data_IF_134028053370
#
_entry.id   IF_134028053370
#
_cell.length_a   1.000
_cell.length_b   1.000
_cell.length_c   1.000
_cell.angle_alpha   90.00
_cell.angle_beta   90.00
_cell.angle_gamma   90.00
#
_symmetry.space_group_name_H-M   'P 1'
#
loop_
_entity.id
_entity.type
_entity.pdbx_description
1 polymer ?
#
# COMPACT_ATOMS: atom_id res chain seq x y z
N UNK A 1 6.46 -8.14 -6.29
CA UNK A 1 6.17 -8.11 -4.90
C UNK A 1 5.70 -7.19 -4.33
N UNK A 2 5.99 -6.02 -4.75
CA UNK A 2 4.93 -4.78 -4.87
C UNK A 2 4.09 -5.08 -4.99
N UNK A 3 3.98 -6.26 -6.75
CA UNK A 3 2.49 -6.58 -7.33
C UNK A 3 1.57 -7.11 -5.96
N UNK A 4 2.23 -8.11 -5.02
CA UNK A 4 1.36 -8.40 -3.72
C UNK A 4 0.46 -7.03 -3.36
N UNK A 5 1.14 -6.36 -2.78
CA UNK A 5 0.32 -4.93 -1.85
C UNK A 5 -0.55 -4.41 -3.15
N UNK A 6 -0.70 -4.69 -4.29
CA UNK A 6 -1.33 -4.25 -5.21
C UNK A 6 -2.63 -5.15 -5.78
N UNK A 7 -2.74 -6.20 -4.73
CA UNK A 7 -3.75 -6.90 -4.99
C UNK A 7 -4.98 -6.05 -4.01
N UNK A 8 -6.21 -5.80 -4.50
CA UNK A 8 -6.77 -5.16 -3.67
C UNK A 8 -7.76 -6.53 -2.33
N UNK A 9 -7.70 -7.41 -2.94
CA UNK A 9 -8.56 -8.48 -2.05
C UNK A 9 -7.37 -9.01 -0.90
N UNK A 10 -6.47 -9.01 -1.16
CA UNK A 10 -5.32 -9.06 -0.35
C UNK A 10 -5.15 -7.90 0.67
N UNK A 11 -5.36 -6.71 0.39
CA UNK A 11 -5.21 -5.34 1.12
C UNK A 11 -6.44 -5.24 2.24
N UNK A 12 -7.29 -5.95 1.57
CA UNK A 12 -8.78 -5.66 2.54
C UNK A 12 -8.96 -7.63 3.63
N UNK A 13 -8.52 -8.29 2.95
CA UNK A 13 -8.12 -9.50 3.87
C UNK A 13 -7.02 -9.46 4.86
N UNK A 14 -6.22 -8.80 4.77
CA UNK A 14 -5.09 -7.81 5.75
C UNK A 14 -5.98 -7.10 6.77
N UNK A 15 -6.58 -6.50 6.14
CA UNK A 15 -7.03 -5.28 6.72
C UNK A 15 -8.06 -6.01 8.04
N UNK A 16 -8.95 -7.10 7.22
CA UNK A 16 -10.05 -7.83 8.11
C UNK A 16 -8.92 -8.91 9.27
N UNK A 17 -7.64 -8.85 8.68
CA UNK A 17 -6.46 -10.28 9.80
C UNK A 17 -6.57 -9.44 10.76
N UNK A 18 -6.18 -8.16 10.73
CA UNK A 18 -5.49 -7.29 11.68
C UNK A 18 -6.16 -6.66 12.07
N UNK A 19 -7.60 -5.83 12.13
CA UNK A 19 -8.66 -6.18 13.20
C UNK A 19 -8.95 -7.39 13.24
N UNK A 20 -8.63 -8.29 13.56
CA UNK A 20 -9.26 -9.23 14.84
C UNK A 20 -10.23 -10.56 13.89
N UNK A 21 -10.43 -9.97 12.64
CA UNK A 21 -11.25 -11.51 12.11
C UNK A 21 -10.35 -12.99 11.80
N UNK A 22 -10.85 -13.99 12.30
CA UNK A 22 -9.76 -15.31 12.61
C UNK A 22 -10.25 -16.44 11.68
N UNK A 23 -11.69 -16.48 11.74
CA UNK A 23 -12.48 -17.26 10.97
C UNK A 23 -12.98 -17.20 9.39
N UNK A 24 -12.89 -18.18 8.90
CA UNK A 24 -13.91 -18.01 7.51
C UNK A 24 -14.71 -17.18 7.70
N UNK A 25 -16.01 -17.59 8.47
CA UNK A 25 -16.95 -16.98 8.52
C UNK A 25 -16.57 -15.25 8.65
N UNK A 26 -16.06 -14.59 9.84
CA UNK A 26 -15.63 -13.09 9.87
C UNK A 26 -14.87 -12.71 9.10
N UNK A 27 -14.31 -13.40 7.49
CA UNK A 27 -14.23 -12.53 6.49
C UNK A 27 -15.35 -12.21 5.77
N UNK A 28 -16.54 -13.59 5.37
CA UNK A 28 -17.37 -13.65 4.81
C UNK A 28 -17.90 -12.46 5.42
N UNK A 29 -18.45 -12.15 5.96
CA UNK A 29 -19.61 -11.37 7.11
C UNK A 29 -19.08 -9.89 7.06
N UNK A 30 -17.91 -9.69 6.92
CA UNK A 30 -17.46 -8.17 6.51
C UNK A 30 -16.64 -7.95 5.46
N UNK A 31 -16.70 -8.74 4.40
CA UNK A 31 -16.40 -8.57 3.15
C UNK A 31 -17.17 -9.33 2.07
N UNK A 32 -17.70 -8.12 0.85
CA UNK A 32 -18.82 -8.71 -0.16
C UNK A 32 -17.75 -9.16 -1.14
N UNK A 33 -17.22 -10.20 -0.89
CA UNK A 33 -16.42 -11.40 -1.34
C UNK A 33 -16.79 -13.06 -1.83
N UNK A 34 -16.79 -13.36 -3.21
CA UNK A 34 -17.17 -14.45 -3.45
C UNK A 34 -16.22 -15.58 -2.47
N UNK A 35 -17.05 -16.64 -2.14
CA UNK A 35 -16.29 -18.00 -1.88
C UNK A 35 -15.10 -18.21 -2.04
N UNK A 36 -14.86 -18.20 -3.62
CA UNK A 36 -13.98 -18.90 -4.44
C UNK A 36 -12.70 -18.29 -4.45
N UNK A 37 -13.18 -16.54 -4.41
CA UNK A 37 -12.05 -15.30 -3.99
C UNK A 37 -11.40 -15.40 -2.64
N UNK A 38 -12.60 -15.80 -1.80
CA UNK A 38 -11.82 -15.78 -0.85
C UNK A 38 -10.84 -16.90 -0.13
N UNK A 39 -11.28 -17.92 -0.20
CA UNK A 39 -10.70 -18.85 -0.54
C UNK A 39 -8.96 -19.27 -0.96
N UNK A 40 -9.00 -18.56 -2.20
CA UNK A 40 -7.92 -18.33 -2.93
C UNK A 40 -7.10 -17.72 -2.21
N UNK A 41 -7.81 -16.73 -1.86
CA UNK A 41 -6.67 -15.08 -1.14
C UNK A 41 -6.04 -16.11 0.28
N UNK A 42 -6.95 -16.35 1.33
CA UNK A 42 -6.82 -17.03 2.60
C UNK A 42 -5.46 -18.53 2.04
N UNK A 43 -5.39 -19.11 0.87
CA UNK A 43 -4.68 -19.72 1.03
C UNK A 43 -3.29 -19.18 0.26
N UNK A 44 -3.26 -18.23 -0.69
CA UNK A 44 -2.48 -17.48 -1.30
C UNK A 44 -1.38 -16.59 0.15
N UNK A 45 -1.80 -16.33 0.60
CA UNK A 45 -1.51 -15.53 2.16
C UNK A 45 -1.20 -16.23 3.10
N UNK A 46 -1.43 -17.54 3.12
CA UNK A 46 -0.58 -18.19 3.99
C UNK A 46 0.51 -18.96 3.92
N UNK A 47 0.39 -19.29 2.06
CA UNK A 47 1.95 -20.12 1.35
C UNK A 47 2.54 -18.62 1.33
N UNK A 48 2.33 -17.61 1.39
CA UNK A 48 3.32 -16.28 1.24
C UNK A 48 4.02 -15.84 2.98
N UNK A 49 3.43 -16.63 3.86
CA UNK A 49 3.70 -16.29 5.30
C UNK A 49 3.01 -15.00 5.64
N UNK A 50 2.13 -15.08 5.62
CA UNK A 50 1.20 -13.27 6.08
C UNK A 50 -0.15 -14.01 7.13
N UNK A 51 -0.41 -15.07 6.84
CA UNK A 51 -1.08 -15.88 8.16
C UNK A 51 -0.79 -17.25 8.08
N UNK A 52 -1.04 -17.71 9.55
CA UNK A 52 -0.63 -18.98 9.29
C UNK A 52 -2.68 -19.69 9.35
N UNK A 53 -2.51 -20.94 9.19
CA UNK A 53 -4.09 -21.47 9.09
C UNK A 53 -3.94 -22.54 10.31
N UNK A 54 -4.25 -22.17 11.29
CA UNK A 54 -4.01 -23.25 12.11
C UNK A 54 -5.66 -24.15 12.08
N UNK A 55 -5.65 -25.49 12.46
CA UNK A 55 -6.82 -26.10 12.82
C UNK A 55 -7.31 -26.17 14.06
N UNK A 56 -8.67 -26.00 14.04
CA UNK A 56 -9.20 -25.76 15.69
C UNK A 56 -9.97 -26.94 15.67
N UNK A 57 -10.34 -27.44 14.57
CA UNK A 57 -11.89 -28.60 14.91
C UNK A 57 -11.31 -29.78 13.79
N UNK A 58 -11.54 -30.57 14.05
CA UNK A 58 -10.97 -32.11 12.75
C UNK A 58 -12.04 -32.39 11.83
N UNK A 59 -13.16 -32.56 12.76
CA UNK A 59 -14.69 -32.91 12.23
C UNK A 59 -15.82 -31.78 12.21
N UNK A 60 -16.67 -31.68 11.27
CA UNK A 60 -15.74 -30.86 10.08
C UNK A 60 -14.45 -30.13 10.36
N UNK A 61 -13.33 -30.38 9.58
CA UNK A 61 -12.47 -29.47 9.58
C UNK A 61 -12.86 -27.71 9.64
N UNK A 62 -12.24 -27.53 10.47
CA UNK A 62 -12.50 -26.08 10.62
C UNK A 62 -10.74 -25.60 10.97
N UNK A 63 -10.19 -24.54 10.55
CA UNK A 63 -8.99 -23.75 10.69
C UNK A 63 -9.89 -22.09 10.85
N UNK A 64 -8.82 -21.49 12.09
CA UNK A 64 -8.66 -20.22 11.75
C UNK A 64 -7.32 -19.26 11.01
N UNK A 65 -7.04 -18.29 10.39
CA UNK A 65 -6.25 -17.57 10.23
C UNK A 65 -5.20 -16.43 10.73
N UNK A 66 -4.51 -16.81 11.65
CA UNK A 66 -3.05 -15.87 12.74
C UNK A 66 -2.34 -14.94 11.83
N UNK A 67 -2.41 -13.91 12.24
CA UNK A 67 -1.38 -13.15 11.71
C UNK A 67 0.01 -13.71 12.13
N UNK A 68 0.82 -13.18 11.13
CA UNK A 68 2.24 -13.38 11.23
C UNK A 68 2.76 -11.74 11.54
N UNK A 69 4.20 -11.90 12.49
CA UNK A 69 4.97 -10.42 12.36
C UNK A 69 5.24 -9.84 11.29
N UNK A 70 5.25 -10.78 10.06
CA UNK A 70 5.29 -9.96 8.38
C UNK A 70 4.04 -9.78 8.19
N UNK A 71 3.00 -9.93 8.52
CA UNK A 71 1.89 -9.22 8.04
C UNK A 71 1.09 -8.05 9.01
N UNK A 72 1.92 -8.38 10.32
CA UNK A 72 1.56 -7.33 11.31
C UNK A 72 2.04 -5.76 11.42
N UNK A 73 3.47 -5.98 10.41
CA UNK A 73 4.24 -4.88 9.70
C UNK A 73 3.62 -4.29 8.88
N UNK A 74 2.75 -4.65 8.23
CA UNK A 74 1.88 -4.10 7.05
C UNK A 74 1.00 -3.02 7.42
N UNK A 75 0.96 -2.76 8.99
CA UNK A 75 -0.42 -1.85 9.39
C UNK A 75 -0.04 -0.63 8.80
N UNK A 76 1.38 0.00 9.12
CA UNK A 76 1.70 1.64 8.22
C UNK A 76 1.26 1.67 7.39
N UNK A 77 1.46 1.02 5.97
CA UNK A 77 0.68 0.64 4.45
C UNK A 77 -0.73 1.23 4.82
N UNK A 78 -1.70 0.29 5.86
CA UNK A 78 -3.03 0.22 5.71
C UNK A 78 -3.63 1.29 6.22
N UNK A 79 -3.26 2.00 7.37
CA UNK A 79 -3.39 3.44 8.35
C UNK A 79 -2.97 4.81 7.57
N UNK A 80 -1.74 4.39 6.44
CA UNK A 80 -1.71 5.33 5.49
C UNK A 80 -2.55 5.77 4.39
N UNK A 81 -3.50 4.25 3.76
CA UNK A 81 -4.37 4.24 2.51
C UNK A 81 -5.28 4.61 3.65
N UNK A 82 -6.04 4.08 4.59
CA UNK A 82 -7.03 4.92 5.13
C UNK A 82 -7.14 6.24 5.02
N UNK A 83 -6.13 6.32 6.06
CA UNK A 83 -6.12 8.26 6.08
C UNK A 83 -5.75 8.91 4.88
N UNK A 84 -5.24 8.35 3.14
CA UNK A 84 -5.28 9.24 2.49
C UNK A 84 -6.90 9.06 1.38
N UNK A 85 -7.69 7.57 1.49
CA UNK A 85 -8.88 7.60 1.34
C UNK A 85 -9.58 8.53 2.16
N UNK A 86 -9.74 8.63 3.07
CA UNK A 86 -10.39 9.16 3.96
C UNK A 86 -10.08 11.33 3.80
N UNK A 87 -8.95 11.34 2.91
CA UNK A 87 -9.23 13.09 2.92
C UNK A 87 -9.51 13.09 1.31
N UNK A 88 -9.04 12.54 0.67
CA UNK A 88 -9.19 13.04 -0.87
C UNK A 88 -9.95 12.68 -1.86
N UNK A 89 -10.84 11.39 -0.90
CA UNK A 89 -11.66 10.00 -2.14
C UNK A 89 -13.01 10.76 -1.37
N UNK A 90 -13.84 11.80 -1.96
CA UNK A 90 -15.09 12.20 -1.63
C UNK A 90 -16.03 11.20 -1.17
N UNK A 91 -16.45 10.12 -2.62
CA UNK A 91 -17.16 9.36 -3.01
C UNK A 91 -17.10 7.45 -2.23
N UNK A 92 -16.82 7.88 -1.05
CA UNK A 92 -17.24 7.00 0.21
C UNK A 92 -18.76 6.45 -0.21
N UNK A 93 -19.43 5.99 0.09
CA UNK A 93 -20.78 4.88 0.08
C UNK A 93 -20.87 5.46 1.27
N UNK A 94 -20.18 5.26 2.55
CA UNK A 94 -20.46 5.84 3.81
C UNK A 94 -18.69 6.89 4.23
N UNK A 95 -18.52 7.79 4.86
CA UNK A 95 -17.64 8.40 5.47
C UNK A 95 -16.67 7.42 6.01
N UNK A 96 -15.28 7.34 5.48
CA UNK A 96 -14.42 6.52 6.47
C UNK A 96 -14.71 7.05 7.90
N UNK A 97 -14.56 6.05 9.22
CA UNK A 97 -14.30 7.32 10.62
C UNK A 97 -13.02 7.27 10.52
N UNK A 98 -13.04 8.38 11.96
CA UNK A 98 -12.20 8.73 12.33
C UNK A 98 -11.00 7.55 12.83
N UNK A 99 -9.80 7.72 13.15
CA UNK A 99 -8.71 7.08 13.60
C UNK A 99 -8.97 7.81 15.15
N UNK A 100 -8.98 6.96 16.06
CA UNK A 100 -8.59 7.43 17.96
C UNK A 100 -7.20 7.02 18.46
N UNK A 101 -6.82 7.60 18.29
CA UNK A 101 -5.31 7.21 19.32
C UNK A 101 -5.62 6.92 20.78
N UNK A 102 -5.38 5.52 21.19
CA UNK A 102 -5.95 5.00 22.42
C UNK A 102 -4.86 5.39 23.72
N UNK A 103 -3.91 5.77 23.19
CA UNK A 103 -2.98 6.64 24.62
C UNK A 103 -3.06 8.07 24.59
N UNK A 104 -3.51 8.93 23.99
CA UNK A 104 -3.91 10.37 23.50
C UNK A 104 -5.46 10.59 23.76
N UNK A 105 -6.11 9.72 23.66
CA UNK A 105 -7.42 9.57 23.36
C UNK A 105 -8.14 10.98 22.73
N UNK A 106 -7.55 11.23 22.07
CA UNK A 106 -7.68 11.63 21.14
C UNK A 106 -7.97 11.33 19.44
N UNK A 107 -8.56 11.91 18.46
CA UNK A 107 -8.61 11.48 16.94
C UNK A 107 -7.50 12.04 16.48
N UNK A 108 -7.07 11.69 15.53
CA UNK A 108 -5.50 11.64 14.73
C UNK A 108 -5.92 11.54 13.69
N UNK A 109 -4.59 12.28 12.76
CA UNK A 109 -4.05 11.91 11.25
C UNK A 109 -2.76 11.48 11.57
N UNK A 110 -2.01 10.02 10.89
CA UNK A 110 -0.60 9.72 10.73
C UNK A 110 -0.15 10.73 10.32
N UNK A 111 1.15 11.30 11.33
CA UNK A 111 2.09 11.91 10.67
C UNK A 111 3.16 10.99 10.15
N UNK A 112 4.15 11.23 8.84
CA UNK A 112 5.12 10.55 8.78
C UNK A 112 6.45 11.11 9.20
N UNK A 113 7.39 10.64 9.77
CA UNK A 113 8.29 11.37 10.25
C UNK A 113 9.54 10.77 10.18
N UNK A 114 10.90 11.18 10.47
CA UNK A 114 12.00 10.23 10.49
C UNK A 114 12.72 9.66 11.45
N UNK A 115 12.67 8.26 11.53
CA UNK A 115 13.56 7.46 12.39
C UNK A 115 14.92 8.37 13.06
N UNK A 116 15.46 8.89 12.26
CA UNK A 116 16.81 9.24 12.30
C UNK A 116 16.93 10.57 13.60
N UNK A 117 15.68 11.72 13.27
CA UNK A 117 16.01 12.84 13.71
C UNK A 117 14.78 13.17 14.24
N UNK A 118 13.46 12.57 13.83
CA UNK A 118 12.32 12.32 14.73
C UNK A 118 11.44 13.85 13.92
N UNK A 119 11.94 13.89 12.97
CA UNK A 119 11.19 15.56 12.02
C UNK A 119 10.31 15.14 11.32
N UNK A 120 9.44 15.61 11.26
CA UNK A 120 7.95 15.68 10.15
C UNK A 120 8.82 15.44 8.81
N UNK A 121 8.22 14.95 7.91
CA UNK A 121 8.50 14.74 6.35
C UNK A 121 7.51 14.61 5.63
N UNK A 122 7.66 14.98 4.51
CA UNK A 122 7.05 15.12 3.02
C UNK A 122 7.61 14.82 1.90
N UNK A 123 7.09 14.47 1.03
CA UNK A 123 7.31 14.22 -0.08
C UNK A 123 8.62 14.95 -0.99
N UNK A 124 9.19 15.88 -0.19
CA UNK A 124 10.01 17.05 -1.14
C UNK A 124 11.43 16.87 0.05
N UNK A 125 11.40 16.17 1.00
CA UNK A 125 12.25 16.37 1.96
C UNK A 125 13.01 14.72 1.76
N UNK A 126 12.69 14.05 1.07
CA UNK A 126 13.09 13.12 0.86
C UNK A 126 13.83 12.66 -0.93
N UNK A 127 14.96 12.22 -0.88
CA UNK A 127 15.66 12.10 -2.25
C UNK A 127 15.69 10.26 -2.33
N UNK A 128 15.04 9.90 -3.42
CA UNK A 128 15.01 8.40 -3.61
C UNK A 128 16.22 7.92 -4.81
N UNK A 129 16.64 7.22 -4.21
CA UNK A 129 18.15 6.51 -5.49
C UNK A 129 18.33 5.14 -4.81
N UNK A 130 18.49 4.63 -6.57
CA UNK A 130 18.49 3.42 -6.60
C UNK A 130 19.72 2.77 -5.42
N UNK A 131 19.28 1.77 -4.94
CA UNK A 131 20.19 0.97 -4.18
C UNK A 131 21.23 -0.11 -4.67
N UNK A 132 21.98 -0.80 -4.13
CA UNK A 132 23.04 -1.64 -4.87
C UNK A 132 22.22 -2.99 -5.58
N UNK A 133 21.07 -3.46 -4.93
CA UNK A 133 20.22 -4.47 -6.21
C UNK A 133 19.27 -3.92 -6.72
N UNK A 134 18.81 -2.74 -6.62
CA UNK A 134 17.91 -2.03 -7.71
C UNK A 134 18.40 -1.43 -9.21
N UNK A 135 17.73 -2.25 -10.03
CA UNK A 135 17.34 -1.63 -11.26
C UNK A 135 15.80 -2.13 -11.14
N UNK A 136 14.72 -1.19 -11.64
CA UNK A 136 13.53 -1.58 -12.35
C UNK A 136 13.52 -2.74 -13.28
N UNK A 137 14.22 -3.24 -13.66
CA UNK A 137 13.89 -4.96 -14.21
C UNK A 137 14.60 -6.01 -13.58
N UNK A 138 15.23 -5.43 -12.35
CA UNK A 138 15.46 -6.98 -11.35
C UNK A 138 14.34 -6.82 -9.98
N UNK A 139 14.10 -5.66 -9.95
CA UNK A 139 12.98 -5.47 -8.71
C UNK A 139 11.48 -5.97 -9.02
N UNK A 140 11.18 -6.41 -10.68
CA UNK A 140 10.08 -6.52 -10.87
C UNK A 140 9.92 -7.79 -11.53
N UNK A 141 9.64 -9.15 -10.97
CA UNK A 141 8.83 -10.47 -11.35
C UNK A 141 8.54 -10.28 -13.18
N UNK A 142 9.27 -10.93 -13.81
CA UNK A 142 8.53 -11.20 -14.99
C UNK A 142 7.13 -11.75 -15.53
N UNK A 143 6.38 -12.56 -14.15
CA UNK A 143 5.17 -13.19 -14.45
C UNK A 143 4.28 -12.43 -15.05
N UNK A 144 3.67 -12.93 -16.04
CA UNK A 144 2.25 -12.26 -16.61
C UNK A 144 1.24 -12.03 -15.98
N UNK A 145 0.78 -11.10 -15.61
CA UNK A 145 -0.28 -10.71 -15.14
C UNK A 145 -1.22 -10.41 -16.00
N UNK A 146 -2.62 -11.47 -15.91
CA UNK A 146 -3.12 -11.79 -16.88
C UNK A 146 -4.72 -10.15 -16.95
N UNK A 147 -5.03 -9.84 -17.64
CA UNK A 147 -6.26 -8.95 -17.53
C UNK A 147 -7.44 -8.90 -16.87
N UNK A 148 -7.72 -8.52 -15.78
CA UNK A 148 -9.25 -8.75 -15.52
C UNK A 148 -10.41 -7.64 -16.46
N UNK A 149 -11.67 -8.19 -15.97
CA UNK A 149 -12.60 -7.65 -17.03
C UNK A 149 -12.99 -6.65 -16.04
N UNK A 150 -13.85 -5.74 -16.44
CA UNK A 150 -14.01 -4.37 -15.98
C UNK A 150 -15.73 -4.41 -15.59
N UNK A 151 -16.69 -5.87 -15.41
CA UNK A 151 -17.41 -6.04 -14.61
C UNK A 151 -17.44 -6.18 -13.00
N UNK A 152 -16.17 -6.68 -12.83
CA UNK A 152 -15.31 -7.10 -11.54
C UNK A 152 -14.75 -5.84 -10.49
N UNK A 153 -14.45 -4.89 -11.50
CA UNK A 153 -14.46 -4.06 -10.46
C UNK A 153 -15.49 -2.66 -10.06
N UNK A 154 -16.87 -3.06 -10.51
CA UNK A 154 -17.83 -2.04 -10.32
C UNK A 154 -18.43 -2.64 -8.90
N UNK A 155 -17.79 -3.63 -8.16
CA UNK A 155 -18.05 -4.07 -6.69
C UNK A 155 -17.06 -3.84 -5.50
N UNK A 156 -16.55 -2.49 -5.73
CA UNK A 156 -15.38 -2.28 -5.06
C UNK A 156 -16.27 -1.36 -3.59
N UNK A 157 -15.77 -2.56 -2.75
CA UNK A 157 -16.16 -2.13 -1.22
C UNK A 157 -15.62 -0.56 -1.10
N UNK A 158 -15.43 -0.41 0.31
CA UNK A 158 -14.81 0.63 1.32
C UNK A 158 -13.63 1.63 0.92
N UNK A 159 -12.94 1.14 -0.07
CA UNK A 159 -11.82 1.84 -1.10
C UNK A 159 -11.57 2.24 -2.04
N UNK A 160 -12.63 2.55 -2.64
CA UNK A 160 -12.06 2.54 -4.36
C UNK A 160 -11.48 2.83 -5.56
N UNK A 161 -10.95 4.23 -4.92
CA UNK A 161 -9.50 4.70 -5.33
C UNK A 161 -8.01 4.03 -5.22
N UNK A 162 -8.02 3.88 -3.93
CA UNK A 162 -6.75 3.48 -3.59
C UNK A 162 -6.38 2.08 -4.56
N UNK A 163 -7.50 1.52 -4.77
CA UNK A 163 -7.49 0.11 -5.82
C UNK A 163 -7.63 0.39 -6.74
N UNK A 164 -7.43 1.49 -7.37
CA UNK A 164 -8.22 1.70 -8.49
C UNK A 164 -6.17 2.51 -9.19
N UNK A 165 -5.79 3.19 -8.27
CA UNK A 165 -4.67 3.02 -8.05
C UNK A 165 -3.40 2.38 -7.65
N UNK A 166 -3.38 1.74 -7.12
CA UNK A 166 -2.25 1.09 -6.83
C UNK A 166 -2.69 -0.46 -7.09
N UNK A 167 -3.59 -0.93 -6.84
CA UNK A 167 -4.36 -2.36 -7.12
C UNK A 167 -3.33 -3.13 -8.72
N UNK A 168 -2.51 -2.74 -8.87
CA UNK A 168 -1.66 -3.33 -9.97
C UNK A 168 -0.53 -3.36 -9.51
N UNK A 169 1.09 -4.10 -10.17
CA UNK A 169 1.95 -4.09 -9.91
C UNK A 169 2.66 -2.34 -11.03
N UNK A 170 1.93 -2.38 -11.76
CA UNK A 170 2.39 -1.27 -12.40
C UNK A 170 1.95 0.17 -12.19
N UNK A 171 0.81 0.33 -11.04
CA UNK A 171 0.21 1.33 -10.84
C UNK A 171 1.26 2.03 -9.67
N UNK A 172 2.07 1.16 -8.83
CA UNK A 172 2.98 1.50 -7.79
C UNK A 172 4.33 2.10 -8.52
N UNK A 173 4.54 1.04 -9.40
CA UNK A 173 5.84 1.42 -10.36
C UNK A 173 6.10 3.01 -11.04
N UNK A 174 4.89 2.91 -11.51
CA UNK A 174 4.41 4.20 -12.11
C UNK A 174 4.34 5.69 -10.97
N UNK A 175 3.80 5.54 -10.22
CA UNK A 175 3.79 6.62 -8.64
C UNK A 175 5.03 6.28 -8.29
N UNK A 176 5.93 5.72 -7.92
CA UNK A 176 7.13 5.49 -7.62
C UNK A 176 8.30 6.68 -8.54
N UNK A 177 8.07 5.87 -9.77
CA UNK A 177 8.84 6.55 -10.93
C UNK A 177 8.16 8.37 -10.85
N UNK A 178 7.15 8.77 -10.50
CA UNK A 178 6.29 9.81 -10.85
C UNK A 178 7.42 10.80 -9.75
N UNK A 179 7.21 10.05 -8.72
CA UNK A 179 7.93 10.94 -7.55
C UNK A 179 9.43 11.03 -7.34
N UNK A 180 9.99 10.05 -8.26
CA UNK A 180 11.56 9.98 -8.96
C UNK A 180 11.58 11.62 -10.28
N UNK A 181 10.57 12.15 -10.66
CA UNK A 181 10.72 13.27 -11.26
C UNK A 181 10.34 12.51 -12.96
N UNK A 182 10.29 11.70 -13.16
CA UNK A 182 9.68 10.71 -14.04
C UNK A 182 8.39 11.56 -15.35
N UNK A 183 8.21 11.96 -16.24
CA UNK A 183 7.15 12.76 -16.79
C UNK A 183 6.61 12.45 -17.38
N UNK A 184 7.70 12.07 -18.62
CA UNK A 184 7.23 11.48 -19.95
C UNK A 184 6.85 9.82 -20.19
N UNK A 185 6.24 9.81 -20.90
CA UNK A 185 5.45 8.44 -21.21
C UNK A 185 6.34 7.64 -21.57
N UNK A 186 7.24 8.00 -22.46
CA UNK A 186 8.66 7.04 -23.16
C UNK A 186 9.37 7.02 -22.46
N UNK A 187 9.53 8.00 -20.90
CA UNK A 187 10.61 7.79 -19.91
C UNK A 187 10.02 6.90 -18.90
N UNK A 188 8.77 6.80 -18.59
CA UNK A 188 8.09 5.59 -17.68
C UNK A 188 8.33 4.30 -18.84
N UNK A 189 7.72 4.02 -19.82
CA UNK A 189 8.10 2.77 -20.69
C UNK A 189 9.44 2.24 -20.73
N UNK A 190 10.61 3.40 -20.63
CA UNK A 190 11.89 2.91 -20.88
C UNK A 190 12.41 2.12 -19.43
N UNK A 191 11.80 3.24 -18.40
CA UNK A 191 12.34 3.44 -17.20
C UNK A 191 12.08 1.97 -16.57
N UNK A 192 10.77 1.60 -16.75
CA UNK A 192 9.67 0.35 -16.03
C UNK A 192 9.63 -0.81 -16.73
N UNK A 193 10.17 -0.64 -18.16
CA UNK A 193 10.38 -1.67 -18.97
C UNK A 193 8.84 -2.66 -19.21
N UNK A 194 7.48 -1.50 -19.09
CA UNK A 194 6.64 -2.24 -19.35
C UNK A 194 5.92 -2.06 -20.92
N UNK A 195 4.83 -3.24 -20.85
CA UNK A 195 4.04 -2.85 -21.98
C UNK A 195 3.54 -1.24 -22.15
N UNK A 196 3.49 -1.04 -23.33
CA UNK A 196 3.12 0.06 -23.96
C UNK A 196 1.27 0.49 -23.29
N UNK A 197 0.44 -0.44 -23.46
CA UNK A 197 -0.94 -0.24 -23.17
C UNK A 197 -1.21 -0.14 -21.63
N UNK A 198 -0.60 -0.89 -20.94
CA UNK A 198 -0.17 -1.28 -19.28
C UNK A 198 0.04 -0.11 -18.72
N UNK A 199 1.25 1.09 -19.35
CA UNK A 199 1.40 2.37 -18.93
C UNK A 199 0.51 3.08 -19.43
N UNK A 200 -0.52 3.07 -20.15
CA UNK A 200 -1.18 3.84 -20.82
C UNK A 200 -2.48 3.94 -20.13
N UNK A 201 -2.97 2.53 -20.05
CA UNK A 201 -4.08 2.46 -19.29
C UNK A 201 -3.62 3.01 -17.95
N UNK A 202 -2.50 2.45 -17.27
CA UNK A 202 -2.63 3.75 -15.75
C UNK A 202 -2.49 5.14 -15.56
N UNK A 203 -1.97 5.63 -16.73
CA UNK A 203 -1.85 6.62 -16.76
C UNK A 203 -3.24 7.65 -16.93
N UNK A 204 -3.57 7.08 -17.65
CA UNK A 204 -5.22 6.94 -18.14
C UNK A 204 -5.77 7.41 -16.30
N UNK A 205 -5.76 6.08 -15.41
CA UNK A 205 -6.36 6.14 -14.43
C UNK A 205 -6.05 7.06 -13.41
N UNK A 206 -5.04 7.60 -13.25
CA UNK A 206 -4.55 7.97 -12.42
C UNK A 206 -4.47 9.73 -12.87
N UNK A 207 -4.71 10.25 -14.18
CA UNK A 207 -5.16 11.24 -14.30
C UNK A 207 -6.86 11.23 -14.10
N UNK A 208 -7.61 10.41 -14.20
CA UNK A 208 -8.97 10.79 -14.18
C UNK A 208 -9.35 10.48 -12.79
N UNK A 209 -8.46 9.97 -11.82
CA UNK A 209 -8.64 10.27 -9.98
C UNK A 209 -7.94 11.46 -9.56
N UNK A 210 -7.18 12.18 -10.92
CA UNK A 210 -6.37 13.18 -10.01
C UNK A 210 -5.70 13.41 -9.81
N UNK A 211 -5.25 12.07 -9.66
CA UNK A 211 -3.24 11.98 -8.85
C UNK A 211 -2.44 12.36 -9.54
N UNK A 212 -2.33 12.32 -11.55
CA UNK A 212 -1.56 13.01 -12.07
C UNK A 212 -2.31 13.98 -13.01
N UNK A 213 -1.62 14.96 -13.35
CA UNK A 213 -2.53 15.98 -14.08
C UNK A 213 -1.79 15.71 -15.14
N UNK A 214 -2.15 15.60 -16.82
CA UNK A 214 -1.44 15.75 -18.00
C UNK A 214 -1.52 16.87 -18.54
N UNK A 215 0.00 17.67 -18.88
CA UNK A 215 -0.13 18.99 -19.37
C UNK A 215 1.27 19.05 -20.08
N UNK A 216 1.17 19.54 -21.25
CA UNK A 216 2.26 19.54 -22.04
C UNK A 216 3.47 18.35 -22.86
N UNK A 217 2.35 17.21 -22.81
CA UNK A 217 2.47 16.04 -22.64
C UNK A 217 3.42 15.24 -21.73
N UNK A 218 3.57 15.95 -20.26
CA UNK A 218 4.15 15.06 -19.02
C UNK A 218 2.87 14.78 -18.22
N UNK A 219 3.05 14.02 -17.42
CA UNK A 219 2.01 13.88 -16.47
C UNK A 219 3.28 14.20 -15.18
N UNK A 220 2.44 14.92 -13.81
CA UNK A 220 3.00 15.47 -12.54
C UNK A 220 1.49 15.30 -11.79
N UNK A 221 2.69 14.74 -10.23
CA UNK A 221 1.76 15.10 -9.26
C UNK A 221 0.65 15.63 -8.95
N UNK A 222 0.03 15.90 -8.82
CA UNK A 222 -1.18 16.54 -8.41
C UNK A 222 -0.57 16.84 -6.83
N UNK A 223 -1.61 18.17 -5.82
CA UNK A 223 -1.35 17.24 -4.28
C UNK A 223 -2.08 16.16 -4.01
N UNK A 224 -3.18 15.65 -4.43
CA UNK A 224 -3.55 14.81 -4.32
C UNK A 224 -2.42 13.24 -4.39
N UNK A 225 -1.57 13.73 -5.56
CA UNK A 225 -1.54 12.52 -6.40
C UNK A 225 0.45 12.54 -5.10
N UNK A 226 0.66 13.40 -4.47
CA UNK A 226 2.18 13.56 -3.78
C UNK A 226 1.65 13.35 -2.15
N UNK A 227 0.09 13.36 -1.73
CA UNK A 227 -0.63 12.58 -0.38
C UNK A 227 -0.18 11.32 -0.41
N UNK A 228 0.42 10.12 -1.29
CA UNK A 228 0.05 9.03 -1.46
C UNK A 228 1.80 8.60 -0.70
N UNK A 229 2.27 10.09 -0.47
CA UNK A 229 3.36 9.95 -0.16
C UNK A 229 3.52 8.65 1.11
N UNK A 230 2.99 8.28 1.91
CA UNK A 230 3.32 7.97 3.60
C UNK A 230 3.23 6.29 2.90
N UNK A 231 2.28 6.14 1.92
CA UNK A 231 1.47 5.09 1.51
C UNK A 231 2.67 4.20 0.47
N UNK A 232 3.57 4.92 0.21
CA UNK A 232 4.67 4.25 -1.20
C UNK A 232 5.72 4.11 -0.26
N UNK A 233 6.32 5.11 1.30
CA UNK A 233 7.94 5.02 1.68
C UNK A 233 7.27 3.86 2.97
N UNK A 234 5.96 3.51 3.61
CA UNK A 234 5.76 2.71 4.22
C UNK A 234 6.02 1.06 3.71
N UNK A 235 5.40 1.34 2.25
CA UNK A 235 5.03 -0.15 1.28
C UNK A 235 6.55 -0.38 1.17
N UNK A 236 6.98 0.22 0.60
CA UNK A 236 8.91 0.23 -0.11
C UNK A 236 9.03 0.00 1.76
N UNK A 237 9.68 0.59 2.44
CA UNK A 237 10.15 0.15 4.02
C UNK A 237 9.70 -1.47 4.31
N UNK A 238 8.32 -1.96 4.27
CA UNK A 238 7.61 -3.20 4.46
C UNK A 238 8.77 -4.07 3.14
N UNK A 239 8.61 -3.98 1.72
CA UNK A 239 9.14 -4.33 1.21
C UNK A 239 10.38 -5.00 1.07
N UNK A 240 11.17 -4.23 1.44
CA UNK A 240 13.03 -3.89 1.25
C UNK A 240 13.16 -4.59 2.86
N UNK A 241 12.10 -4.97 4.10
CA UNK A 241 12.62 -5.30 4.91
C UNK A 241 12.38 -6.86 4.79
N UNK A 242 11.55 -7.42 4.24
CA UNK A 242 11.04 -9.27 4.50
C UNK A 242 11.48 -9.39 2.67
N UNK A 243 12.03 -8.73 1.76
CA UNK A 243 12.29 -9.25 0.85
C UNK A 243 13.84 -8.76 0.43
N UNK A 244 14.86 -9.44 0.79
CA UNK A 244 16.24 -8.62 0.77
C UNK A 244 17.12 -9.60 -0.11
N UNK A 245 17.54 -8.35 -1.31
CA UNK A 245 18.78 -9.14 -1.90
C UNK A 245 19.96 -8.86 -0.68
N UNK A 246 20.61 -9.85 -1.42
CA UNK A 246 22.41 -10.24 -1.07
C UNK A 246 22.87 -8.97 -1.37
N UNK A 247 22.35 -7.86 -2.13
CA UNK A 247 23.28 -6.55 -2.34
C UNK A 247 22.84 -5.58 -1.61
N UNK A 248 21.64 -6.08 -1.28
CA UNK A 248 20.98 -4.45 -0.34
C UNK A 248 19.67 -4.05 -0.74
N UNK A 249 19.23 -2.86 -0.36
CA UNK A 249 18.20 -2.28 -0.43
C UNK A 249 17.87 -1.92 -1.91
N UNK A 250 16.68 -2.13 -2.96
CA UNK A 250 16.53 -2.19 -3.92
C UNK A 250 16.68 -0.13 -4.12
N UNK A 251 16.18 0.37 -3.60
CA UNK A 251 16.34 1.95 -3.18
C UNK A 251 16.41 2.62 -1.93
N UNK A 252 17.45 3.12 -1.83
CA UNK A 252 18.03 4.29 -0.61
C UNK A 252 17.07 5.35 -0.49
N UNK A 253 16.40 5.52 0.65
CA UNK A 253 15.69 6.87 0.89
C UNK A 253 16.87 7.61 2.00
N UNK A 254 17.11 9.00 1.25
CA UNK A 254 18.03 10.29 2.12
C UNK A 254 17.35 11.21 2.08
N UNK A 255 16.71 11.49 3.33
CA UNK A 255 16.25 12.95 4.51
C UNK A 255 17.03 13.77 4.21
N UNK A 256 16.53 14.63 3.64
CA UNK A 256 17.28 15.80 2.82
C UNK A 256 18.03 16.94 4.23
N UNK A 257 17.08 17.22 5.13
CA UNK A 257 17.39 18.15 6.23
C UNK A 257 18.35 17.25 7.05
N UNK A 258 18.24 15.91 7.67
CA UNK A 258 19.00 15.51 8.16
C UNK A 258 20.28 14.83 8.10
N UNK A 259 20.52 14.67 6.66
CA UNK A 259 21.38 14.09 5.62
C UNK A 259 21.57 12.51 6.14
N UNK A 260 20.74 11.76 6.78
CA UNK A 260 20.38 10.56 7.09
C UNK A 260 19.74 9.75 6.17
N UNK A 261 19.85 8.55 6.02
CA UNK A 261 19.07 7.12 5.67
C UNK A 261 17.69 7.46 6.15
N UNK A 262 16.86 7.96 5.30
CA UNK A 262 15.52 7.83 5.80
C UNK A 262 14.42 6.58 5.85
N UNK A 263 13.99 6.50 6.78
CA UNK A 263 13.01 4.78 7.45
C UNK A 263 11.81 5.89 7.92
N UNK A 264 10.58 5.69 7.07
CA UNK A 264 9.86 5.99 8.16
C UNK A 264 9.21 5.39 9.16
N UNK A 265 8.82 6.35 10.51
CA UNK A 265 7.91 6.04 11.48
C UNK A 265 7.09 7.03 11.28
N UNK A 266 5.16 5.92 11.71
CA UNK A 266 3.93 7.18 11.56
C UNK A 266 3.90 7.24 13.23
N UNK A 267 3.27 8.70 13.50
CA UNK A 267 3.41 9.30 14.74
C UNK A 267 2.15 9.64 14.60
N UNK A 268 1.57 10.08 15.94
CA UNK A 268 0.35 10.88 16.27
C UNK A 268 0.16 12.09 15.91
N UNK A 269 -0.52 13.01 15.26
CA UNK A 269 -0.33 14.49 15.26
C UNK A 269 -0.58 15.17 16.11
N UNK A 270 -1.68 14.81 17.23
CA UNK A 270 -1.95 15.11 18.65
C UNK A 270 -0.67 14.93 19.73
N UNK A 271 -0.25 13.75 19.51
CA UNK A 271 0.68 13.76 20.89
C UNK A 271 1.99 13.42 20.41
N UNK A 272 2.47 13.12 19.00
CA UNK A 272 3.65 12.97 18.46
C UNK A 272 4.68 11.67 18.91
N UNK A 273 3.19 10.80 19.52
CA UNK A 273 3.95 9.64 20.09
C UNK A 273 4.06 8.82 18.62
N UNK A 274 5.12 7.43 18.85
CA UNK A 274 4.73 6.35 17.91
C UNK A 274 3.84 5.66 17.77
N UNK A 275 3.17 5.51 16.36
CA UNK A 275 1.58 4.76 16.23
C UNK A 275 1.99 3.36 15.87
N UNK A 276 1.21 2.41 16.92
CA UNK A 276 1.22 0.83 16.47
C UNK A 276 -0.15 0.54 16.66
N UNK A 277 -0.42 -0.14 15.31
CA UNK A 277 -1.88 -0.99 15.61
C UNK A 277 -2.40 -1.37 16.70
N UNK A 278 -1.70 -1.62 17.63
CA UNK A 278 -2.62 -1.88 18.84
C UNK A 278 -3.66 -0.79 19.42
N UNK A 279 -2.89 0.05 19.04
CA UNK A 279 -2.90 1.78 19.77
C UNK A 279 -3.81 2.56 19.34
N UNK A 280 -4.67 2.37 18.28
CA UNK A 280 -5.34 2.76 17.04
C UNK A 280 -6.51 1.92 17.14
N UNK A 281 -7.54 2.79 17.24
CA UNK A 281 -9.09 2.09 16.96
C UNK A 281 -10.01 2.89 15.96
N UNK A 282 -10.21 2.13 15.17
CA UNK A 282 -11.63 2.59 13.98
C UNK A 282 -12.82 3.02 14.32
N UNK A 283 -13.20 4.19 14.11
CA UNK A 283 -14.50 4.37 14.48
C UNK A 283 -15.41 3.27 13.77
#
# INVERSE_FOLDING_TARGET
>A
MLAQLGDEWTLLVMQQALTGARRYSDFQERLSISNAVLSNRLRSLTREGLLVAQAYQTKPPRSEYLTTPRSRSLWPVLVSIWDWERRWVPDHAKRLPEMRHIACDTDFAPQTTCRSCGDAVTDKDVVARWGPSGSWPRSMPAAATRRRSSTEARQAGQFPQTMSVLGNRWGFALLVAAFVGTSRFTDFQTQLAAPPGSIADRLLIFTTNGVLAATDNRYRLTEKGRALFPVLVTALQWAQRWFRAPEGPAVVLTHTTCGRRFSAVLTCDQCTLPLRGTHVVGG
#
